data_IF_782889876379
#
_entry.id   IF_782889876379
#
_cell.length_a   1.000
_cell.length_b   1.000
_cell.length_c   1.000
_cell.angle_alpha   90.00
_cell.angle_beta   90.00
_cell.angle_gamma   90.00
#
_symmetry.space_group_name_H-M   'P 1'
#
loop_
_entity.id
_entity.type
_entity.pdbx_description
1 polymer ?
#
# COMPACT_ATOMS: atom_id res chain seq x y z
N UNK A 1 -36.09 -50.51 18.60
CA UNK A 1 -35.65 -49.20 17.93
C UNK A 1 -34.49 -48.84 18.50
N UNK A 2 -33.34 -49.51 17.67
CA UNK A 2 -32.22 -49.23 18.03
C UNK A 2 -30.91 -49.72 16.66
N UNK A 3 -31.22 -49.66 15.92
CA UNK A 3 -30.82 -50.36 14.53
C UNK A 3 -30.11 -49.80 13.60
N UNK A 4 -31.12 -48.78 13.25
CA UNK A 4 -31.30 -47.52 12.31
C UNK A 4 -30.76 -45.85 12.74
N UNK A 5 -29.69 -45.85 13.93
CA UNK A 5 -29.38 -44.78 14.24
C UNK A 5 -27.74 -44.87 13.37
N UNK A 6 -27.12 -45.71 13.57
CA UNK A 6 -25.78 -46.00 13.27
C UNK A 6 -25.73 -45.98 12.08
N UNK A 7 -26.54 -46.02 10.08
CA UNK A 7 -25.85 -45.50 9.04
C UNK A 7 -26.19 -44.29 8.72
N UNK A 8 -27.01 -43.07 9.88
CA UNK A 8 -26.05 -41.95 8.98
C UNK A 8 -25.29 -40.69 9.68
N UNK A 9 -24.38 -41.56 10.57
CA UNK A 9 -23.33 -41.33 11.44
C UNK A 9 -22.25 -41.21 10.03
N UNK A 10 -22.04 -42.63 9.23
CA UNK A 10 -20.88 -42.54 8.64
C UNK A 10 -20.97 -41.52 7.08
N UNK A 11 -22.08 -41.25 6.82
CA UNK A 11 -22.31 -40.14 5.33
C UNK A 11 -21.45 -38.96 5.58
N UNK A 12 -21.29 -38.36 7.32
CA UNK A 12 -21.14 -36.62 7.53
C UNK A 12 -19.95 -37.26 7.42
N UNK A 13 -19.01 -38.17 7.23
CA UNK A 13 -17.55 -38.06 7.64
C UNK A 13 -16.77 -37.75 6.17
N UNK A 14 -17.31 -37.86 4.95
CA UNK A 14 -16.45 -37.77 3.67
C UNK A 14 -16.90 -36.09 3.18
N UNK A 15 -17.08 -35.28 3.54
CA UNK A 15 -16.89 -33.84 2.77
C UNK A 15 -16.12 -32.80 3.45
N UNK A 16 -15.19 -33.42 4.35
CA UNK A 16 -14.14 -32.33 4.77
C UNK A 16 -12.66 -32.72 3.97
N UNK A 17 -13.15 -32.92 2.58
CA UNK A 17 -12.06 -32.97 1.36
C UNK A 17 -12.66 -30.75 0.92
N UNK A 18 -12.10 -30.31 2.31
CA UNK A 18 -11.95 -29.03 1.31
C UNK A 18 -10.90 -29.02 0.22
N UNK A 19 -11.21 -28.97 -1.04
CA UNK A 19 -10.26 -28.51 -2.00
C UNK A 19 -9.20 -27.71 -1.46
N UNK A 20 -7.84 -27.64 -1.05
CA UNK A 20 -6.83 -27.10 -0.96
C UNK A 20 -7.14 -25.53 -1.68
N UNK A 21 -7.23 -24.86 -1.43
CA UNK A 21 -7.31 -23.47 -2.48
C UNK A 21 -6.18 -23.60 -2.82
N UNK A 22 -6.46 -23.90 -4.55
CA UNK A 22 -5.56 -24.08 -5.29
C UNK A 22 -4.48 -22.91 -5.39
N UNK A 23 -3.45 -22.87 -4.94
CA UNK A 23 -2.71 -21.75 -4.38
C UNK A 23 -1.83 -21.41 -5.74
N UNK A 24 -1.69 -22.30 -6.51
CA UNK A 24 -1.11 -22.04 -7.51
C UNK A 24 -1.20 -21.15 -8.92
N UNK A 25 -2.25 -20.46 -8.53
CA UNK A 25 -3.18 -19.28 -9.13
C UNK A 25 -2.86 -18.26 -8.15
N UNK A 26 -2.07 -18.04 -7.22
CA UNK A 26 -1.41 -16.99 -6.04
C UNK A 26 -0.14 -17.22 -7.55
N UNK A 27 -0.07 -15.51 -8.01
CA UNK A 27 0.92 -14.88 -8.31
C UNK A 27 2.46 -15.74 -7.37
N UNK A 28 2.25 -16.11 -7.35
CA UNK A 28 4.32 -16.38 -6.60
C UNK A 28 5.24 -15.63 -6.84
N UNK A 29 4.78 -14.61 -7.54
CA UNK A 29 5.96 -13.40 -7.90
C UNK A 29 5.66 -12.23 -6.97
N UNK A 30 4.93 -11.86 -6.72
CA UNK A 30 4.81 -10.84 -5.78
C UNK A 30 3.48 -11.00 -4.51
N UNK A 31 3.23 -10.20 -3.69
CA UNK A 31 2.39 -10.28 -2.44
C UNK A 31 1.54 -8.62 -2.57
N UNK A 32 0.18 -8.50 -2.56
CA UNK A 32 -0.45 -7.37 -1.93
C UNK A 32 -1.18 -7.53 -0.28
N UNK A 33 -0.21 -6.48 -0.30
CA UNK A 33 -1.02 -6.30 1.44
C UNK A 33 -1.87 -4.53 1.53
N UNK A 34 -2.93 -4.29 1.90
CA UNK A 34 -3.56 -3.43 2.45
C UNK A 34 -4.13 -3.18 3.45
N UNK A 35 -4.07 -2.15 4.25
CA UNK A 35 -4.47 -1.92 5.57
C UNK A 35 -4.82 -0.11 5.43
N UNK A 36 -5.98 0.59 6.30
CA UNK A 36 -7.07 1.61 6.00
C UNK A 36 -7.18 1.53 7.34
N UNK A 37 -7.62 3.16 7.47
CA UNK A 37 -8.75 3.36 8.65
C UNK A 37 -10.12 3.22 8.62
N UNK A 38 -10.30 2.46 9.11
CA UNK A 38 -11.99 1.61 9.25
C UNK A 38 -12.92 3.72 9.61
N UNK A 39 -12.66 4.29 10.63
CA UNK A 39 -12.90 5.21 10.68
C UNK A 39 -13.05 6.67 9.85
N UNK A 40 -12.18 6.04 8.73
CA UNK A 40 -12.02 7.39 7.63
C UNK A 40 -13.49 7.48 6.73
N UNK A 41 -13.69 8.44 6.83
CA UNK A 41 -14.99 8.12 5.90
C UNK A 41 -14.47 8.87 4.15
N UNK A 42 -13.85 8.10 3.41
CA UNK A 42 -13.17 8.17 2.00
C UNK A 42 -14.24 9.31 1.40
N UNK A 43 -15.37 9.39 1.51
CA UNK A 43 -16.20 10.41 0.38
C UNK A 43 -15.94 11.52 0.75
N UNK A 44 -15.80 11.66 2.25
CA UNK A 44 -15.58 13.34 2.81
C UNK A 44 -14.13 13.98 2.09
N UNK A 45 -13.41 12.95 1.12
CA UNK A 45 -12.46 13.70 0.41
C UNK A 45 -12.61 14.02 -1.14
N UNK A 46 -12.45 14.51 -1.78
CA UNK A 46 -12.35 15.44 -3.05
C UNK A 46 -11.18 15.40 -3.69
N UNK A 47 -10.41 15.55 -3.27
CA UNK A 47 -8.81 16.25 -3.97
C UNK A 47 -7.52 15.41 -3.61
N UNK A 48 -6.47 15.36 -4.56
CA UNK A 48 -5.56 14.93 -4.11
C UNK A 48 -4.21 15.49 -4.61
N UNK A 49 -3.16 14.92 -4.17
CA UNK A 49 -1.95 15.44 -4.77
C UNK A 49 -0.95 14.13 -4.44
N UNK A 50 -0.01 14.14 -5.51
CA UNK A 50 1.10 13.23 -5.73
C UNK A 50 2.54 14.19 -6.18
N UNK A 51 3.65 13.32 -5.36
CA UNK A 51 4.75 13.99 -5.74
C UNK A 51 5.14 13.84 -7.34
N UNK A 52 5.99 14.40 -8.18
CA UNK A 52 6.62 13.96 -9.12
C UNK A 52 7.35 13.04 -8.53
N UNK A 53 7.95 12.13 -7.85
CA UNK A 53 8.87 11.50 -8.14
C UNK A 53 8.30 10.03 -6.97
N UNK A 54 8.90 8.82 -7.42
CA UNK A 54 8.66 7.89 -6.35
C UNK A 54 9.81 7.90 -5.46
N UNK A 55 9.96 8.15 -4.22
CA UNK A 55 11.28 7.90 -3.60
C UNK A 55 11.61 6.21 -3.50
N UNK A 56 13.39 5.90 -3.14
CA UNK A 56 13.81 4.93 -3.38
C UNK A 56 14.91 4.75 -2.52
N UNK A 57 14.67 3.72 -1.41
CA UNK A 57 14.94 3.47 -0.47
C UNK A 57 16.47 2.09 -1.11
N UNK A 58 17.66 2.31 -0.69
CA UNK A 58 18.71 1.01 -1.28
C UNK A 58 19.91 1.16 -0.58
N UNK A 59 20.77 0.30 -0.80
CA UNK A 59 21.90 0.04 -0.40
C UNK A 59 23.03 0.15 -1.03
N UNK A 60 22.75 0.31 -2.39
CA UNK A 60 23.61 0.39 -3.44
C UNK A 60 23.76 1.80 -4.16
N UNK A 61 22.31 2.01 -4.18
CA UNK A 61 22.01 3.52 -5.26
C UNK A 61 22.79 4.78 -3.74
N UNK A 62 23.17 5.75 -4.31
CA UNK A 62 22.86 6.95 -3.83
C UNK A 62 22.05 8.06 -3.92
N UNK A 63 21.29 7.80 -5.28
CA UNK A 63 19.93 8.38 -5.38
C UNK A 63 19.12 7.95 -4.14
N UNK A 64 18.01 9.12 -4.12
CA UNK A 64 17.01 9.08 -3.18
C UNK A 64 16.03 8.91 -4.04
N UNK A 65 15.70 8.95 -5.39
CA UNK A 65 14.30 8.99 -5.93
C UNK A 65 14.45 7.81 -6.87
N UNK A 66 13.82 6.98 -7.37
CA UNK A 66 13.56 6.21 -8.43
C UNK A 66 13.62 6.76 -9.67
N UNK A 67 14.59 6.17 -10.38
CA UNK A 67 15.07 6.58 -12.05
C UNK A 67 13.25 6.85 -12.75
N UNK A 68 13.24 7.84 -13.13
CA UNK A 68 12.12 8.49 -13.66
C UNK A 68 11.27 7.71 -14.40
N UNK A 69 11.60 7.21 -15.67
CA UNK A 69 11.48 5.63 -16.51
C UNK A 69 10.66 4.54 -16.01
N UNK A 70 10.68 4.75 -14.62
CA UNK A 70 10.04 3.51 -13.66
C UNK A 70 9.19 4.39 -12.93
N UNK A 71 9.58 5.13 -12.24
CA UNK A 71 8.85 6.24 -11.37
C UNK A 71 7.49 7.16 -11.44
N UNK A 72 7.80 7.68 -12.96
CA UNK A 72 6.61 8.28 -13.59
C UNK A 72 5.29 7.24 -14.19
N UNK A 73 5.76 6.15 -14.16
CA UNK A 73 4.71 4.85 -14.85
C UNK A 73 3.99 4.82 -13.61
N UNK A 74 4.68 4.25 -12.36
CA UNK A 74 4.17 3.77 -11.03
C UNK A 74 3.28 5.13 -11.13
N UNK A 75 3.73 6.39 -10.62
CA UNK A 75 2.87 7.38 -10.85
C UNK A 75 1.71 7.72 -11.11
N UNK A 76 1.69 7.61 -12.46
CA UNK A 76 0.60 7.40 -13.42
C UNK A 76 -0.59 6.59 -13.31
N UNK A 77 0.04 5.34 -12.31
CA UNK A 77 -0.83 4.20 -12.51
C UNK A 77 -1.54 4.89 -11.17
N UNK A 78 -1.13 4.96 -10.38
CA UNK A 78 -2.05 5.28 -8.64
C UNK A 78 -2.79 7.00 -9.43
N UNK A 79 -2.12 7.75 -9.90
CA UNK A 79 -3.21 8.60 -10.38
C UNK A 79 -4.07 8.33 -11.22
N UNK A 80 -4.20 7.74 -11.91
CA UNK A 80 -5.45 6.98 -12.81
C UNK A 80 -6.31 5.94 -11.88
N UNK A 81 -5.91 5.43 -10.86
CA UNK A 81 -6.65 4.48 -10.03
C UNK A 81 -7.55 5.64 -8.77
N UNK A 82 -7.22 6.69 -8.52
CA UNK A 82 -7.81 7.63 -7.86
C UNK A 82 -8.41 8.61 -8.64
N UNK A 83 -8.22 9.02 -9.70
CA UNK A 83 -9.49 9.68 -10.69
C UNK A 83 -10.53 8.56 -11.12
N UNK A 84 -9.90 7.53 -11.28
CA UNK A 84 -10.97 6.69 -11.43
C UNK A 84 -12.25 6.73 -10.09
N UNK A 85 -11.62 6.50 -9.34
CA UNK A 85 -12.45 6.63 -7.71
C UNK A 85 -13.23 8.28 -7.72
N UNK A 86 -13.04 8.54 -8.35
CA UNK A 86 -14.03 10.00 -8.11
C UNK A 86 -12.87 10.94 -7.61
N UNK A 87 -11.84 10.87 -7.19
CA UNK A 87 -10.93 11.85 -6.77
C UNK A 87 -10.32 12.90 -8.11
N UNK A 88 -10.16 14.05 -7.35
CA UNK A 88 -9.84 15.13 -8.53
C UNK A 88 -7.88 15.35 -8.41
N UNK A 89 -7.08 15.07 -9.24
CA UNK A 89 -5.85 15.73 -8.71
C UNK A 89 -5.65 16.96 -9.08
N UNK A 90 -5.06 17.64 -8.26
CA UNK A 90 -4.66 19.09 -7.73
C UNK A 90 -3.39 19.44 -7.65
N UNK A 91 -3.05 20.62 -7.35
CA UNK A 91 -1.32 21.10 -7.46
C UNK A 91 -1.34 21.27 -6.20
N UNK A 92 0.38 20.81 -4.98
CA UNK A 92 0.75 21.18 -3.94
C UNK A 92 -0.23 22.47 -3.25
N UNK A 93 -0.45 23.19 -4.07
CA UNK A 93 -0.50 24.69 -3.64
C UNK A 93 -2.07 24.98 -3.44
N UNK A 94 -2.58 24.11 -4.08
CA UNK A 94 -4.67 24.14 -3.85
C UNK A 94 -5.26 23.60 -2.92
N UNK A 95 -4.23 23.18 -1.81
CA UNK A 95 -5.04 22.93 -0.70
C UNK A 95 -5.61 21.39 -0.63
N UNK A 96 -4.86 20.44 -1.23
CA UNK A 96 -5.80 19.13 -1.46
C UNK A 96 -5.99 18.35 -0.08
N UNK A 97 -7.06 17.55 -0.17
CA UNK A 97 -7.71 16.40 0.76
C UNK A 97 -6.42 15.55 1.08
N UNK A 98 -6.04 14.86 0.37
CA UNK A 98 -5.49 13.38 0.12
C UNK A 98 -3.62 13.81 -0.09
N UNK A 99 -2.77 13.69 0.75
CA UNK A 99 -1.31 13.47 -0.29
C UNK A 99 -0.72 11.67 -0.57
N UNK A 100 -0.44 11.68 -1.40
CA UNK A 100 -0.20 10.44 -1.82
C UNK A 100 1.51 9.95 -1.83
N UNK A 101 1.91 9.09 -1.01
CA UNK A 101 3.49 9.19 -1.18
C UNK A 101 4.15 7.42 -1.49
N UNK A 102 5.00 7.58 -2.26
CA UNK A 102 5.40 6.41 -2.79
C UNK A 102 6.48 6.32 -2.87
N UNK A 103 7.54 4.76 -2.33
CA UNK A 103 8.70 4.30 -2.06
C UNK A 103 9.03 3.08 -3.07
N UNK A 104 9.92 3.14 -3.45
CA UNK A 104 10.65 1.70 -3.68
C UNK A 104 11.55 1.68 -2.95
N UNK A 105 11.70 -0.01 -2.48
CA UNK A 105 13.07 -0.51 -1.70
C UNK A 105 13.24 -1.22 -2.76
N UNK A 106 15.05 -1.28 -2.91
CA UNK A 106 15.65 -1.64 -3.93
C UNK A 106 16.93 -2.17 -3.37
N UNK A 107 17.43 -3.55 -3.35
CA UNK A 107 18.71 -3.81 -2.61
C UNK A 107 18.85 -3.39 -1.24
N UNK A 108 17.84 -3.36 -0.79
CA UNK A 108 18.27 -3.50 0.80
C UNK A 108 18.13 -4.74 1.42
N UNK A 109 19.80 -4.77 2.37
CA UNK A 109 19.61 -6.35 2.94
C UNK A 109 18.91 -6.22 4.39
N UNK A 110 17.57 -6.29 4.18
CA UNK A 110 16.55 -5.95 5.04
C UNK A 110 16.28 -7.80 5.84
N UNK A 111 17.52 -7.96 6.32
CA UNK A 111 17.59 -9.43 7.26
C UNK A 111 16.70 -9.10 8.47
N UNK A 112 16.32 -8.13 8.99
CA UNK A 112 16.57 -7.33 10.10
C UNK A 112 14.76 -7.51 10.88
N UNK A 113 14.09 -7.94 11.70
CA UNK A 113 13.01 -8.38 12.11
C UNK A 113 12.39 -6.85 12.16
N UNK A 114 11.22 -6.39 11.58
CA UNK A 114 9.72 -5.45 11.53
C UNK A 114 10.17 -4.36 11.40
N UNK A 115 10.52 -3.85 11.02
CA UNK A 115 10.27 -2.15 10.71
C UNK A 115 8.39 -1.84 10.88
N UNK A 116 8.46 -1.27 11.87
CA UNK A 116 6.80 -0.89 12.24
C UNK A 116 6.10 0.38 10.94
N UNK A 117 5.10 0.26 11.12
CA UNK A 117 4.21 1.13 9.79
C UNK A 117 5.45 2.75 10.11
N UNK A 118 5.55 3.55 8.56
CA UNK A 118 5.85 5.13 9.09
C UNK A 118 7.59 4.92 8.85
N UNK A 119 8.56 3.87 9.26
CA UNK A 119 9.86 3.94 9.11
C UNK A 119 10.34 5.13 7.85
N UNK A 120 9.99 4.58 6.45
CA UNK A 120 10.28 5.44 5.53
C UNK A 120 9.82 6.63 5.67
N UNK A 121 8.91 7.32 6.60
CA UNK A 121 8.70 8.91 6.74
C UNK A 121 10.28 9.86 7.20
N UNK A 122 11.15 8.79 7.62
CA UNK A 122 12.35 9.46 7.90
C UNK A 122 13.31 9.68 6.70
N UNK A 123 12.97 8.89 5.31
CA UNK A 123 13.91 8.64 4.63
C UNK A 123 13.92 10.10 3.87
N UNK A 124 14.97 10.42 3.33
CA UNK A 124 14.83 11.64 1.56
C UNK A 124 14.28 10.29 0.87
N UNK A 125 13.36 11.42 -0.30
CA UNK A 125 12.43 11.08 -1.09
C UNK A 125 11.23 10.68 -0.37
N UNK A 126 10.70 11.19 0.58
CA UNK A 126 9.41 10.61 1.03
C UNK A 126 9.13 12.37 1.14
N UNK A 127 7.49 11.58 0.96
CA UNK A 127 6.70 13.24 0.25
C UNK A 127 6.42 14.34 0.84
N UNK A 128 6.16 13.74 2.49
CA UNK A 128 5.77 14.89 3.55
C UNK A 128 6.90 16.44 3.67
N UNK A 129 7.84 16.83 3.34
CA UNK A 129 8.75 17.94 2.60
C UNK A 129 7.72 18.50 1.38
N UNK A 130 7.47 17.59 0.76
CA UNK A 130 7.03 17.75 -0.43
C UNK A 130 5.85 18.61 -0.51
N UNK A 131 4.88 17.93 0.49
CA UNK A 131 3.54 18.54 0.82
C UNK A 131 3.32 19.38 1.62
N UNK A 132 4.55 19.91 2.02
CA UNK A 132 4.67 21.27 3.17
C UNK A 132 4.95 20.41 4.45
N UNK A 133 4.68 19.21 4.74
CA UNK A 133 4.70 18.59 6.21
C UNK A 133 6.15 18.13 6.64
N UNK A 134 6.86 18.70 6.43
CA UNK A 134 8.71 18.51 6.27
C UNK A 134 8.65 18.25 7.75
N UNK A 135 8.77 17.29 8.39
CA UNK A 135 9.42 16.80 9.92
C UNK A 135 8.32 16.45 10.50
N UNK A 136 6.86 16.37 10.00
CA UNK A 136 5.62 15.92 10.54
C UNK A 136 5.75 14.32 10.81
N UNK A 137 5.28 13.47 11.51
CA UNK A 137 5.37 11.91 11.45
C UNK A 137 3.41 11.24 11.08
N UNK A 138 3.96 10.34 10.73
CA UNK A 138 2.86 9.64 10.97
C UNK A 138 1.82 8.87 12.09
N UNK A 139 0.73 9.12 11.53
CA UNK A 139 -0.42 8.34 12.97
C UNK A 139 -1.03 7.32 11.99
N UNK A 140 -0.94 5.71 12.96
CA UNK A 140 -1.75 5.28 11.77
C UNK A 140 -2.77 3.90 13.17
N UNK A 141 -3.64 3.68 12.63
CA UNK A 141 -4.77 3.14 13.41
C UNK A 141 -4.13 2.23 13.98
N UNK A 142 -4.20 1.98 15.71
CA UNK A 142 -3.86 0.83 16.59
C UNK A 142 -3.61 -0.28 16.39
N UNK A 143 -4.34 -0.89 15.02
CA UNK A 143 -4.44 -2.29 14.39
C UNK A 143 -3.52 -2.43 13.34
N UNK A 144 -3.11 -1.46 12.91
CA UNK A 144 -1.67 -1.83 11.68
C UNK A 144 -0.64 -3.13 12.38
N UNK A 145 -0.70 -3.71 11.37
CA UNK A 145 0.27 -5.31 12.07
C UNK A 145 2.06 -4.56 11.49
N UNK A 146 2.54 -5.18 12.46
CA UNK A 146 4.09 -5.05 11.69
C UNK A 146 4.29 -5.50 10.12
N UNK A 147 4.52 -5.11 8.91
CA UNK A 147 5.24 -5.71 7.74
C UNK A 147 6.52 -6.23 7.38
N UNK A 148 6.22 -7.35 6.75
CA UNK A 148 7.90 -7.78 6.45
C UNK A 148 8.37 -7.26 4.94
N UNK A 149 9.57 -6.60 5.54
CA UNK A 149 9.92 -5.82 4.04
C UNK A 149 10.77 -6.85 3.06
N UNK A 150 10.52 -7.28 2.16
CA UNK A 150 11.59 -7.90 1.17
C UNK A 150 11.80 -6.91 -0.48
N UNK A 151 13.19 -7.28 -0.24
CA UNK A 151 14.18 -6.45 -1.49
C UNK A 151 13.20 -5.90 -2.41
N UNK A 152 12.59 -4.87 -3.15
CA UNK A 152 11.71 -5.15 -4.26
C UNK A 152 10.70 -4.87 -4.08
N UNK A 153 10.37 -3.90 -2.64
CA UNK A 153 9.15 -3.42 -2.38
C UNK A 153 8.22 -2.17 -2.99
N UNK A 154 7.27 -2.21 -3.27
CA UNK A 154 7.02 -0.71 -3.51
C UNK A 154 5.61 -0.53 -2.22
N UNK A 155 5.41 0.71 -1.61
CA UNK A 155 5.29 1.42 -0.41
C UNK A 155 3.97 2.39 -0.99
N UNK A 156 2.87 2.69 -0.72
CA UNK A 156 2.02 3.67 -1.46
C UNK A 156 1.48 4.11 0.08
N UNK A 157 0.77 4.78 0.28
CA UNK A 157 0.27 6.14 1.47
C UNK A 157 -0.90 6.44 0.72
N UNK A 158 -2.11 6.77 1.22
CA UNK A 158 -2.72 7.63 1.23
C UNK A 158 -2.73 8.73 2.74
N UNK A 159 -2.86 10.33 2.65
CA UNK A 159 -2.13 10.90 4.16
C UNK A 159 -3.14 11.45 4.35
N UNK A 160 -3.83 12.17 5.03
CA UNK A 160 -4.76 12.66 5.15
C UNK A 160 -4.11 14.52 5.82
N UNK A 161 -4.23 15.00 4.65
CA UNK A 161 -3.63 16.67 5.03
C UNK A 161 -5.07 17.61 5.10
N UNK A 162 -5.99 16.65 4.83
CA UNK A 162 -7.43 17.92 5.43
C UNK A 162 -7.59 18.17 6.66
N UNK A 163 -7.12 17.29 7.77
CA UNK A 163 -7.39 17.26 9.12
C UNK A 163 -5.95 16.93 9.67
N UNK A 164 -4.45 17.53 9.47
CA UNK A 164 -3.65 18.01 10.36
C UNK A 164 -3.95 18.02 11.54
N UNK A 165 -2.82 17.26 12.24
CA UNK A 165 -2.78 17.25 13.89
C UNK A 165 -1.76 18.19 14.34
N UNK A 166 -1.71 19.57 14.40
CA UNK A 166 -0.83 20.71 14.47
C UNK A 166 -0.01 20.26 16.14
N UNK A 167 -0.54 20.08 17.13
CA UNK A 167 -0.02 20.14 18.48
C UNK A 167 1.15 19.07 18.27
N UNK A 168 0.75 17.89 17.88
CA UNK A 168 1.85 17.20 17.31
C UNK A 168 2.12 16.92 16.37
N UNK A 169 2.46 17.83 15.74
CA UNK A 169 2.91 17.48 13.56
C UNK A 169 2.56 16.48 13.60
N UNK A 170 1.32 15.73 13.66
CA UNK A 170 1.28 14.55 12.61
C UNK A 170 0.47 14.63 12.20
N UNK A 171 0.02 13.79 11.08
CA UNK A 171 -0.97 13.29 10.02
C UNK A 171 -0.88 11.88 10.04
N UNK A 172 -2.41 11.91 9.92
CA UNK A 172 -2.93 10.33 10.02
C UNK A 172 -2.63 9.93 8.63
N UNK A 173 -2.66 8.53 8.63
CA UNK A 173 -2.34 7.23 7.38
C UNK A 173 -4.00 6.87 7.32
N UNK A 174 -4.64 7.36 6.14
CA UNK A 174 -5.78 7.13 5.65
C UNK A 174 -5.52 5.53 5.15
N UNK A 175 -4.79 5.25 4.27
CA UNK A 175 -4.04 3.90 3.63
C UNK A 175 -3.01 3.41 3.28
N UNK A 176 -2.45 2.43 3.54
CA UNK A 176 -1.10 1.76 3.22
C UNK A 176 -1.82 0.98 2.56
N UNK A 177 -0.78 0.60 1.53
CA UNK A 177 -0.18 -0.42 0.48
C UNK A 177 1.10 -0.88 1.10
N UNK A 178 1.30 -2.15 0.84
CA UNK A 178 2.68 -3.18 0.62
C UNK A 178 2.55 -3.97 -0.29
N UNK A 179 3.60 -3.93 -1.45
CA UNK A 179 3.57 -4.65 -2.43
C UNK A 179 4.94 -5.30 -2.52
N UNK A 180 5.37 -6.96 -2.04
CA UNK A 180 6.94 -7.03 -1.63
C UNK A 180 6.84 -7.96 -3.12
N UNK A 181 8.18 -8.10 -3.45
CA UNK A 181 8.84 -8.02 -4.80
C UNK A 181 8.26 -7.73 -5.87
N UNK A 182 7.30 -7.01 -6.23
CA UNK A 182 7.22 -6.07 -7.06
C UNK A 182 8.04 -5.62 -8.12
N UNK A 183 9.09 -5.07 -7.35
CA UNK A 183 10.12 -3.95 -8.19
C UNK A 183 11.69 -5.11 -8.08
N UNK A 184 11.85 -5.75 -8.87
CA UNK A 184 12.98 -6.91 -8.74
C UNK A 184 13.99 -6.18 -8.92
N UNK A 185 16.01 -6.87 -8.55
CA UNK A 185 16.89 -6.77 -8.29
C UNK A 185 17.84 -5.98 -9.30
N UNK A 186 17.36 -6.87 -10.74
CA UNK A 186 18.34 -6.80 -11.60
C UNK A 186 17.68 -5.99 -13.11
N UNK A 187 16.40 -5.42 -12.92
CA UNK A 187 15.55 -4.63 -13.59
C UNK A 187 14.60 -4.84 -13.21
N UNK A 188 13.87 -3.23 -12.83
CA UNK A 188 12.31 -3.11 -12.23
C UNK A 188 11.55 -3.91 -12.67
N UNK A 189 10.94 -5.23 -12.58
CA UNK A 189 9.70 -5.24 -13.25
C UNK A 189 8.63 -4.76 -12.81
N UNK A 190 8.42 -3.79 -14.02
CA UNK A 190 7.03 -2.84 -13.74
C UNK A 190 6.07 -3.30 -13.71
N UNK A 191 5.54 -3.91 -14.98
CA UNK A 191 4.76 -5.07 -14.46
C UNK A 191 4.14 -5.67 -13.73
N UNK A 192 4.90 -6.30 -12.59
CA UNK A 192 4.91 -6.84 -11.27
C UNK A 192 4.13 -5.51 -10.81
N UNK A 193 4.33 -4.28 -10.50
CA UNK A 193 4.33 -3.09 -9.59
C UNK A 193 3.15 -2.61 -10.34
N UNK A 194 2.85 -2.46 -11.52
CA UNK A 194 1.78 -2.15 -11.46
C UNK A 194 0.64 -3.21 -11.74
N UNK A 195 0.76 -4.00 -11.62
CA UNK A 195 -0.32 -5.17 -11.95
C UNK A 195 -0.93 -5.20 -9.59
N UNK A 196 0.57 -5.11 -9.24
CA UNK A 196 0.21 -4.70 -7.53
C UNK A 196 -0.23 -3.30 -7.45
N UNK A 197 -0.27 -2.33 -8.28
CA UNK A 197 -1.31 -0.93 -8.03
C UNK A 197 -2.62 -1.28 -8.20
N UNK A 198 -2.74 -2.46 -8.85
CA UNK A 198 -4.18 -2.64 -9.86
C UNK A 198 -4.93 -3.36 -8.41
N UNK A 199 -3.98 -4.69 -8.30
CA UNK A 199 -4.17 -5.08 -6.93
C UNK A 199 -4.93 -4.41 -6.21
N UNK A 200 -4.24 -3.67 -5.52
CA UNK A 200 -3.98 -2.89 -4.38
C UNK A 200 -5.13 -2.13 -4.14
N UNK A 201 -5.93 -1.81 -4.88
CA UNK A 201 -6.99 -0.63 -5.64
C UNK A 201 -8.21 -1.39 -5.85
N UNK A 202 -7.95 -2.71 -6.26
CA UNK A 202 -9.11 -3.48 -6.87
C UNK A 202 -9.32 -4.12 -4.98
N UNK A 203 -8.61 -4.52 -4.36
CA UNK A 203 -9.47 -5.20 -3.24
C UNK A 203 -9.06 -3.98 -1.83
N UNK A 204 -9.67 -2.66 -2.14
CA UNK A 204 -9.77 -1.54 -1.47
C UNK A 204 -11.07 -1.18 -2.04
N UNK A 205 -11.81 -1.19 -2.12
CA UNK A 205 -13.34 -0.76 -2.41
C UNK A 205 -13.88 0.24 -1.95
N UNK A 206 -13.70 0.51 -0.66
CA UNK A 206 -13.99 1.37 0.24
C UNK A 206 -13.46 2.47 -0.40
N UNK A 207 -12.50 3.00 -0.81
CA UNK A 207 -11.82 4.11 -1.47
C UNK A 207 -12.80 4.23 -2.71
N UNK A 208 -13.16 5.40 -2.31
CA UNK A 208 -14.15 5.93 -3.61
C UNK A 208 -14.72 7.63 -2.70
N UNK A 209 -14.64 8.53 -3.61
CA UNK A 209 -15.24 10.03 -3.42
C UNK A 209 -16.49 9.75 -3.82
N UNK A 210 -17.59 8.47 -4.34
CA UNK A 210 -18.72 8.72 -4.64
C UNK A 210 -19.71 7.62 -3.61
#
# INVERSE_FOLDING_TARGET
MKRTIYLILVILAFTQCRKYPNMDDLSGQFVVYTNYDAAADFKSYQTFVLPDYVGLISNTSQDSILDPQYGDQILASIKSHMEARGYTAVGRDDNPDIGIGAMALKDVDIYTSGWYPGYWWGYPGWGGCWWYYCGWYPYYPPYYGVYVYETGSLIIEMIDLKNPVEEDHRLKVLWTNWNGGALGSTGTNLDNALNSIDQAFTQSPYISAQ
#
